data_IF_078500088135
#
_entry.id   IF_078500088135
#
_cell.length_a   1.000
_cell.length_b   1.000
_cell.length_c   1.000
_cell.angle_alpha   90.00
_cell.angle_beta   90.00
_cell.angle_gamma   90.00
#
_symmetry.space_group_name_H-M   'P 1'
#
loop_
_entity.id
_entity.type
_entity.pdbx_description
1 polymer ?
2 polymer ?
3 non-polymer ?
4 non-polymer ?
5 non-polymer ?
6 non-polymer ?
7 non-polymer ?
8 water ?
#
# COMPACT_ATOMS: atom_id res chain seq x y z
N UNK A 1 0.45 -15.09 27.71
CA UNK A 1 0.90 -14.81 26.31
C UNK A 1 1.21 -13.35 26.13
N UNK A 2 2.16 -13.13 25.25
CA UNK A 2 2.60 -11.78 24.90
C UNK A 2 2.62 -11.56 23.40
N UNK A 3 2.29 -10.33 23.05
CA UNK A 3 1.98 -9.96 21.66
C UNK A 3 3.19 -10.05 20.74
N UNK A 4 4.36 -9.89 21.35
CA UNK A 4 5.62 -9.75 20.59
C UNK A 4 6.11 -11.10 20.10
N UNK A 5 5.58 -12.10 20.79
CA UNK A 5 5.85 -13.50 20.48
C UNK A 5 4.65 -14.16 19.83
N UNK A 6 4.87 -14.55 18.59
CA UNK A 6 3.91 -15.37 17.85
C UNK A 6 2.60 -14.63 17.68
N UNK A 7 2.73 -13.32 17.81
CA UNK A 7 1.62 -12.36 17.64
C UNK A 7 0.58 -12.51 18.73
N UNK A 8 1.03 -13.14 19.79
CA UNK A 8 0.22 -13.37 20.98
C UNK A 8 -0.86 -14.38 20.71
N UNK A 9 -0.66 -15.02 19.57
CA UNK A 9 -1.52 -16.10 19.08
C UNK A 9 -2.70 -15.56 18.30
N UNK A 10 -2.75 -14.24 18.28
CA UNK A 10 -3.81 -13.47 17.56
C UNK A 10 -3.67 -13.60 16.05
N UNK A 11 -4.81 -13.67 15.41
CA UNK A 11 -4.86 -13.76 13.93
C UNK A 11 -4.50 -12.41 13.33
N UNK A 12 -4.95 -11.39 14.03
CA UNK A 12 -4.77 -9.99 13.60
C UNK A 12 -4.04 -9.17 14.66
N UNK A 13 -4.80 -8.31 15.30
CA UNK A 13 -4.23 -7.32 16.26
C UNK A 13 -4.22 -7.83 17.68
N UNK A 14 -3.20 -7.38 18.38
CA UNK A 14 -2.89 -7.82 19.76
C UNK A 14 -2.56 -6.68 20.70
N UNK A 15 -3.18 -6.78 21.86
CA UNK A 15 -2.96 -5.86 22.99
C UNK A 15 -2.59 -6.61 24.26
N UNK A 16 -1.47 -6.18 24.80
CA UNK A 16 -1.00 -6.62 26.13
C UNK A 16 -1.69 -5.81 27.20
N UNK A 17 -2.13 -6.53 28.21
CA UNK A 17 -2.80 -5.95 29.37
C UNK A 17 -2.08 -6.27 30.66
N UNK A 18 -2.45 -5.47 31.64
CA UNK A 18 -1.87 -5.55 32.98
C UNK A 18 -2.16 -6.89 33.61
N UNK A 19 -1.07 -7.61 33.77
CA UNK A 19 -1.06 -8.98 34.25
C UNK A 19 -0.60 -9.89 33.14
N UNK A 20 -0.94 -11.15 33.31
CA UNK A 20 -0.67 -12.18 32.31
C UNK A 20 -1.83 -12.21 31.35
N UNK A 21 -2.26 -10.99 31.04
CA UNK A 21 -3.42 -10.73 30.17
C UNK A 21 -3.08 -10.24 28.77
N UNK A 22 -3.86 -10.76 27.86
CA UNK A 22 -3.79 -10.45 26.43
C UNK A 22 -5.18 -10.39 25.80
N UNK A 23 -5.34 -9.41 24.94
CA UNK A 23 -6.58 -9.25 24.15
C UNK A 23 -6.28 -9.08 22.68
N UNK A 24 -6.88 -9.97 21.92
CA UNK A 24 -6.86 -9.93 20.46
C UNK A 24 -7.99 -9.08 19.96
N UNK A 25 -7.73 -8.48 18.83
CA UNK A 25 -8.73 -7.67 18.14
C UNK A 25 -8.69 -7.89 16.65
N UNK A 26 -9.75 -7.42 16.04
CA UNK A 26 -9.95 -7.55 14.58
C UNK A 26 -10.24 -6.21 13.94
N UNK A 27 -9.78 -6.14 12.71
CA UNK A 27 -10.01 -4.99 11.83
C UNK A 27 -11.50 -4.81 11.61
N UNK A 28 -11.86 -3.60 11.26
CA UNK A 28 -13.25 -3.30 10.88
C UNK A 28 -13.62 -4.26 9.75
N UNK A 29 -14.82 -4.77 9.84
CA UNK A 29 -15.36 -5.71 8.85
C UNK A 29 -15.08 -7.15 9.21
N UNK A 30 -14.55 -7.28 10.40
CA UNK A 30 -14.29 -8.59 11.05
C UNK A 30 -14.74 -8.57 12.49
N UNK A 31 -15.06 -9.77 12.92
CA UNK A 31 -15.40 -10.04 14.33
C UNK A 31 -14.55 -11.16 14.89
N UNK A 32 -14.25 -11.02 16.17
CA UNK A 32 -13.45 -11.97 16.95
C UNK A 32 -14.31 -13.15 17.38
N UNK A 33 -13.77 -14.32 17.12
CA UNK A 33 -14.41 -15.59 17.50
C UNK A 33 -14.21 -15.88 18.98
N UNK A 34 -14.94 -16.88 19.41
CA UNK A 34 -14.99 -17.26 20.85
C UNK A 34 -13.66 -17.83 21.35
N UNK A 35 -12.83 -18.21 20.40
CA UNK A 35 -11.46 -18.72 20.69
C UNK A 35 -10.56 -17.59 21.16
N UNK A 36 -11.06 -16.40 20.91
CA UNK A 36 -10.42 -15.15 21.35
C UNK A 36 -9.21 -14.74 20.55
N UNK A 37 -9.01 -15.44 19.45
CA UNK A 37 -7.85 -15.19 18.56
C UNK A 37 -8.16 -14.97 17.09
N UNK A 38 -9.20 -15.67 16.65
CA UNK A 38 -9.58 -15.73 15.23
C UNK A 38 -10.52 -14.61 14.86
N UNK A 39 -10.35 -14.18 13.63
CA UNK A 39 -11.18 -13.14 13.01
C UNK A 39 -11.92 -13.67 11.80
N UNK A 40 -13.20 -13.36 11.79
CA UNK A 40 -14.11 -13.78 10.71
C UNK A 40 -14.79 -12.56 10.07
N UNK A 41 -14.87 -12.55 8.72
CA UNK A 41 -15.55 -11.43 8.07
C UNK A 41 -16.99 -11.29 8.46
N UNK A 42 -17.38 -10.03 8.53
CA UNK A 42 -18.75 -9.63 8.88
C UNK A 42 -19.42 -8.89 7.75
N UNK A 43 -18.62 -8.67 6.73
CA UNK A 43 -19.06 -7.99 5.51
C UNK A 43 -18.65 -8.75 4.28
N UNK A 44 -19.20 -8.31 3.16
CA UNK A 44 -19.05 -9.01 1.88
C UNK A 44 -17.64 -8.88 1.35
N UNK A 45 -17.12 -7.70 1.56
CA UNK A 45 -15.80 -7.30 1.02
C UNK A 45 -14.87 -6.76 2.10
N UNK A 46 -14.45 -7.64 3.02
CA UNK A 46 -13.53 -7.20 4.03
C UNK A 46 -12.17 -6.92 3.44
N UNK A 47 -11.47 -6.03 4.10
CA UNK A 47 -10.13 -5.65 3.64
C UNK A 47 -9.20 -6.86 3.63
N UNK A 48 -8.35 -6.87 2.63
CA UNK A 48 -7.19 -7.78 2.61
C UNK A 48 -7.48 -9.19 2.21
N UNK A 49 -8.70 -9.36 1.74
CA UNK A 49 -9.16 -10.63 1.15
C UNK A 49 -9.48 -10.43 -0.31
N UNK A 50 -9.14 -11.46 -1.08
CA UNK A 50 -9.29 -11.50 -2.55
C UNK A 50 -10.50 -12.34 -2.96
N UNK A 51 -11.62 -11.69 -3.32
CA UNK A 51 -12.89 -12.40 -3.50
C UNK A 51 -12.84 -13.61 -4.40
N UNK A 52 -12.13 -13.47 -5.51
CA UNK A 52 -12.17 -14.53 -6.56
C UNK A 52 -11.45 -15.78 -6.08
N UNK A 53 -10.55 -15.54 -5.14
CA UNK A 53 -9.72 -16.61 -4.52
C UNK A 53 -10.43 -17.23 -3.33
N UNK A 54 -11.18 -16.39 -2.63
CA UNK A 54 -11.97 -16.84 -1.48
C UNK A 54 -13.07 -17.75 -2.00
N UNK A 55 -13.56 -17.39 -3.16
CA UNK A 55 -14.62 -18.12 -3.87
C UNK A 55 -14.08 -19.41 -4.46
N UNK A 56 -12.86 -19.29 -4.94
CA UNK A 56 -12.18 -20.37 -5.69
C UNK A 56 -12.02 -21.62 -4.83
N UNK A 57 -12.05 -21.36 -3.54
CA UNK A 57 -11.83 -22.40 -2.50
C UNK A 57 -13.03 -22.65 -1.61
N UNK A 58 -14.05 -21.86 -1.86
CA UNK A 58 -15.30 -21.90 -1.08
C UNK A 58 -16.12 -23.13 -1.45
N UNK B 1 7.15 -2.72 -13.19
CA UNK B 1 7.62 -3.96 -12.57
C UNK B 1 8.48 -4.70 -13.55
N UNK B 2 9.68 -4.97 -13.07
CA UNK B 2 10.69 -5.76 -13.79
C UNK B 2 10.77 -7.15 -13.20
N UNK B 3 10.63 -8.12 -14.09
CA UNK B 3 10.85 -9.55 -13.79
C UNK B 3 9.75 -10.22 -13.03
N UNK B 4 8.60 -9.59 -13.10
CA UNK B 4 7.37 -10.12 -12.50
C UNK B 4 6.51 -10.87 -13.47
N UNK B 5 5.25 -10.95 -13.10
CA UNK B 5 4.21 -11.56 -13.93
C UNK B 5 2.94 -10.74 -13.88
N UNK B 6 2.08 -11.06 -14.81
CA UNK B 6 0.75 -10.44 -14.85
C UNK B 6 0.02 -10.87 -13.59
N UNK B 7 -0.51 -9.87 -12.90
CA UNK B 7 -1.41 -10.13 -11.78
C UNK B 7 -2.76 -10.57 -12.35
N UNK B 8 -3.18 -11.82 -12.11
CA UNK B 8 -4.46 -12.20 -12.69
C UNK B 8 -5.56 -11.25 -12.27
N UNK B 9 -6.37 -10.91 -13.25
CA UNK B 9 -7.46 -9.96 -13.04
C UNK B 9 -8.24 -10.28 -11.78
N UNK B 10 -8.25 -9.30 -10.90
CA UNK B 10 -9.03 -9.35 -9.66
C UNK B 10 -8.25 -9.81 -8.45
N UNK B 11 -7.02 -10.21 -8.71
CA UNK B 11 -6.14 -10.74 -7.64
C UNK B 11 -5.31 -9.66 -6.98
N UNK B 12 -5.42 -8.48 -7.56
CA UNK B 12 -4.78 -7.27 -7.03
C UNK B 12 -5.82 -6.15 -6.84
N UNK B 13 -6.89 -6.42 -6.07
CA UNK B 13 -8.08 -5.57 -6.18
C UNK B 13 -7.99 -4.21 -5.49
N UNK B 14 -6.92 -4.06 -4.74
CA UNK B 14 -6.63 -2.81 -3.99
C UNK B 14 -5.76 -1.85 -4.79
N UNK B 15 -5.26 -2.33 -5.91
CA UNK B 15 -4.37 -1.53 -6.77
C UNK B 15 -5.13 -0.37 -7.38
N UNK B 16 -4.53 0.79 -7.28
CA UNK B 16 -5.03 2.03 -7.88
C UNK B 16 -4.08 2.51 -8.97
N UNK B 17 -4.70 3.04 -10.00
CA UNK B 17 -4.00 3.78 -11.06
C UNK B 17 -4.37 5.24 -10.98
N UNK B 18 -3.33 6.05 -10.90
CA UNK B 18 -3.44 7.51 -10.89
C UNK B 18 -3.11 8.07 -12.26
N UNK B 19 -4.03 8.88 -12.72
CA UNK B 19 -3.96 9.57 -14.02
C UNK B 19 -3.98 11.07 -13.85
N UNK B 20 -3.18 11.71 -14.68
CA UNK B 20 -3.17 13.18 -14.81
C UNK B 20 -3.34 13.52 -16.29
N UNK B 21 -4.46 14.16 -16.56
CA UNK B 21 -4.87 14.49 -17.94
C UNK B 21 -4.91 13.26 -18.83
N UNK B 22 -5.24 12.17 -18.17
CA UNK B 22 -5.51 10.87 -18.81
C UNK B 22 -4.28 10.01 -18.95
N UNK B 23 -3.18 10.63 -18.59
CA UNK B 23 -1.85 10.02 -18.64
C UNK B 23 -1.46 9.35 -17.31
N UNK B 24 -0.87 8.19 -17.45
CA UNK B 24 -0.34 7.43 -16.30
C UNK B 24 0.65 8.27 -15.51
N UNK B 25 0.38 8.35 -14.21
CA UNK B 25 1.24 9.08 -13.27
C UNK B 25 1.96 8.17 -12.30
N UNK B 26 1.14 7.41 -11.61
CA UNK B 26 1.60 6.62 -10.47
C UNK B 26 0.55 5.62 -10.08
N UNK B 27 0.97 4.76 -9.18
CA UNK B 27 0.09 3.82 -8.51
C UNK B 27 -0.42 4.36 -7.20
N UNK B 28 -1.28 3.55 -6.62
CA UNK B 28 -1.85 3.79 -5.29
C UNK B 28 -2.45 2.55 -4.70
N UNK B 29 -2.81 2.66 -3.44
CA UNK B 29 -3.45 1.58 -2.69
C UNK B 29 -4.72 2.05 -2.01
N UNK B 30 -5.79 1.36 -2.33
CA UNK B 30 -7.09 1.57 -1.68
C UNK B 30 -7.05 0.97 -0.28
N UNK B 31 -7.35 1.79 0.71
CA UNK B 31 -7.41 1.29 2.13
C UNK B 31 -8.79 1.34 2.77
N UNK B 32 -9.64 2.09 2.12
CA UNK B 32 -11.10 2.01 2.33
C UNK B 32 -11.80 2.71 1.18
N UNK B 33 -13.11 2.86 1.29
CA UNK B 33 -13.91 3.24 0.09
C UNK B 33 -13.63 4.62 -0.48
N UNK B 34 -13.04 5.47 0.34
CA UNK B 34 -12.74 6.87 -0.09
C UNK B 34 -11.29 7.28 0.05
N UNK B 35 -10.48 6.39 0.57
CA UNK B 35 -9.07 6.66 0.87
C UNK B 35 -8.08 5.78 0.12
N UNK B 36 -7.12 6.48 -0.47
CA UNK B 36 -6.01 5.91 -1.23
C UNK B 36 -4.69 6.42 -0.72
N UNK B 37 -3.78 5.47 -0.50
CA UNK B 37 -2.40 5.79 -0.13
C UNK B 37 -1.53 5.73 -1.37
N UNK B 38 -0.71 6.75 -1.52
CA UNK B 38 0.27 6.84 -2.63
C UNK B 38 1.59 7.40 -2.12
N UNK B 39 2.39 7.85 -3.06
CA UNK B 39 3.74 8.42 -2.79
C UNK B 39 3.74 9.92 -3.03
N UNK B 40 4.29 10.63 -2.06
CA UNK B 40 4.32 12.10 -2.10
C UNK B 40 4.94 12.63 -3.38
N UNK B 41 6.00 11.95 -3.80
CA UNK B 41 6.87 12.44 -4.88
C UNK B 41 6.13 12.50 -6.21
N UNK B 42 5.01 11.81 -6.24
CA UNK B 42 4.19 11.68 -7.45
C UNK B 42 3.51 12.97 -7.85
N UNK B 43 3.43 13.86 -6.87
CA UNK B 43 2.61 15.08 -7.00
C UNK B 43 3.39 16.36 -7.07
N UNK B 44 4.69 16.20 -7.30
CA UNK B 44 5.64 17.33 -7.32
C UNK B 44 5.36 18.30 -8.44
N UNK B 45 5.13 17.70 -9.59
CA UNK B 45 5.10 18.44 -10.86
C UNK B 45 3.68 18.63 -11.34
N UNK B 46 2.78 18.52 -10.39
CA UNK B 46 1.35 18.67 -10.68
C UNK B 46 0.94 20.11 -10.92
N UNK B 47 0.42 20.32 -12.12
CA UNK B 47 0.05 21.66 -12.59
C UNK B 47 -1.30 22.07 -12.04
N UNK B 48 -2.27 21.33 -12.55
CA UNK B 48 -3.70 21.50 -12.22
C UNK B 48 -4.24 20.31 -11.45
N UNK B 49 -4.39 20.56 -10.16
CA UNK B 49 -4.79 19.49 -9.21
C UNK B 49 -6.13 18.92 -9.58
N UNK B 50 -6.89 19.70 -10.28
CA UNK B 50 -8.24 19.30 -10.46
C UNK B 50 -8.40 18.30 -11.57
N UNK B 51 -7.26 17.89 -12.12
CA UNK B 51 -7.21 16.91 -13.23
C UNK B 51 -6.68 15.53 -12.85
N UNK B 52 -6.63 15.32 -11.56
CA UNK B 52 -6.13 14.08 -10.97
C UNK B 52 -7.26 13.09 -10.80
N UNK B 53 -7.06 11.93 -11.40
CA UNK B 53 -8.05 10.85 -11.40
C UNK B 53 -7.46 9.55 -10.88
N UNK B 54 -8.25 8.90 -10.02
CA UNK B 54 -7.95 7.59 -9.47
C UNK B 54 -8.87 6.56 -10.09
N UNK B 55 -8.26 5.49 -10.57
CA UNK B 55 -8.98 4.35 -11.15
C UNK B 55 -8.77 3.07 -10.37
N UNK B 56 -9.90 2.52 -9.99
CA UNK B 56 -10.00 1.23 -9.27
C UNK B 56 -10.55 0.19 -10.22
N UNK B 57 -10.16 -1.04 -9.96
CA UNK B 57 -10.66 -2.20 -10.72
C UNK B 57 -10.07 -2.30 -12.10
N UNK B 58 -8.99 -1.57 -12.28
CA UNK B 58 -8.24 -1.58 -13.55
C UNK B 58 -7.39 -2.83 -13.65
N UNK B 59 -7.19 -3.24 -14.89
CA UNK B 59 -6.35 -4.41 -15.19
C UNK B 59 -5.56 -4.24 -16.47
N UNK B 60 -6.30 -4.29 -17.55
CA UNK B 60 -5.75 -4.12 -18.92
C UNK B 60 -6.10 -2.75 -19.47
N UNK B 61 -5.07 -1.96 -19.64
CA UNK B 61 -5.21 -0.53 -19.98
C UNK B 61 -5.73 -0.30 -21.39
N UNK B 62 -5.72 -1.37 -22.15
CA UNK B 62 -6.04 -1.30 -23.59
C UNK B 62 -7.53 -1.40 -23.83
N UNK B 63 -8.21 -1.81 -22.79
CA UNK B 63 -9.65 -2.07 -22.90
C UNK B 63 -10.43 -1.59 -21.70
N UNK B 64 -11.72 -1.50 -21.97
CA UNK B 64 -12.73 -1.21 -20.95
C UNK B 64 -13.62 -2.42 -20.83
N UNK B 65 -13.67 -2.96 -19.63
CA UNK B 65 -14.47 -4.19 -19.36
C UNK B 65 -15.61 -4.00 -18.36
N UNK B 66 -15.64 -2.80 -17.82
CA UNK B 66 -16.77 -2.32 -17.01
C UNK B 66 -16.62 -2.53 -15.53
N UNK B 67 -15.48 -3.07 -15.16
CA UNK B 67 -15.13 -3.30 -13.74
C UNK B 67 -14.39 -2.11 -13.16
N UNK B 68 -13.99 -1.24 -14.07
CA UNK B 68 -13.25 -0.02 -13.72
C UNK B 68 -14.16 0.99 -13.06
N UNK B 69 -13.60 1.66 -12.08
CA UNK B 69 -14.26 2.78 -11.40
C UNK B 69 -13.29 3.93 -11.22
N UNK B 70 -13.68 5.03 -11.83
CA UNK B 70 -12.91 6.27 -11.82
C UNK B 70 -13.52 7.30 -10.88
N UNK B 71 -12.62 7.93 -10.16
CA UNK B 71 -12.96 8.99 -9.21
C UNK B 71 -11.98 10.13 -9.28
N UNK B 72 -12.53 11.32 -9.12
CA UNK B 72 -11.73 12.53 -8.89
C UNK B 72 -11.12 12.46 -7.52
N UNK B 73 -9.89 12.92 -7.49
CA UNK B 73 -9.13 13.10 -6.25
C UNK B 73 -9.42 14.49 -5.70
N UNK B 74 -10.03 14.47 -4.52
CA UNK B 74 -10.56 15.67 -3.84
C UNK B 74 -9.53 16.33 -2.94
N UNK B 75 -8.69 15.49 -2.40
CA UNK B 75 -7.62 15.93 -1.47
C UNK B 75 -6.39 15.07 -1.63
N UNK B 76 -5.26 15.75 -1.65
CA UNK B 76 -3.94 15.12 -1.60
C UNK B 76 -3.26 15.65 -0.36
N UNK B 77 -3.03 14.76 0.58
CA UNK B 77 -2.43 15.10 1.88
C UNK B 77 -1.04 14.51 1.98
N UNK B 78 -0.11 15.41 2.23
CA UNK B 78 1.32 15.10 2.32
C UNK B 78 1.89 15.53 3.68
N UNK B 79 2.80 14.73 4.25
CA UNK B 79 3.36 15.14 5.53
C UNK B 79 4.24 16.35 5.40
N UNK B 80 4.25 17.11 6.47
CA UNK B 80 5.00 18.38 6.53
C UNK B 80 6.48 18.16 6.29
N UNK B 81 6.89 16.95 6.59
CA UNK B 81 8.31 16.56 6.64
C UNK B 81 8.87 16.22 5.28
N UNK B 82 7.96 16.09 4.34
CA UNK B 82 8.29 15.79 2.95
C UNK B 82 8.77 17.04 2.23
N UNK B 83 9.92 16.88 1.60
CA UNK B 83 10.52 17.96 0.80
C UNK B 83 10.49 17.62 -0.68
N UNK B 84 9.76 18.41 -1.48
CA UNK B 84 9.70 18.12 -2.91
C UNK B 84 11.07 17.92 -3.51
N UNK B 85 11.11 16.92 -4.36
CA UNK B 85 12.29 16.59 -5.17
C UNK B 85 13.23 15.64 -4.47
N UNK B 86 12.80 15.21 -3.32
CA UNK B 86 13.56 14.25 -2.50
C UNK B 86 12.75 13.00 -2.20
N UNK B 87 13.35 12.14 -1.40
CA UNK B 87 12.85 10.76 -1.23
C UNK B 87 12.28 10.40 0.13
N UNK B 88 12.68 11.16 1.14
CA UNK B 88 12.24 10.86 2.52
C UNK B 88 10.79 11.26 2.73
N UNK B 89 10.14 10.50 3.59
CA UNK B 89 8.73 10.74 3.94
C UNK B 89 7.85 10.71 2.71
N UNK B 90 8.13 9.71 1.89
CA UNK B 90 7.46 9.55 0.58
C UNK B 90 6.10 8.87 0.65
N UNK B 91 5.18 9.62 1.21
CA UNK B 91 3.80 9.17 1.41
C UNK B 91 2.77 10.27 1.17
N UNK B 92 1.65 9.84 0.62
CA UNK B 92 0.49 10.72 0.40
C UNK B 92 -0.82 9.99 0.67
N UNK B 93 -1.73 10.71 1.28
CA UNK B 93 -3.10 10.23 1.53
C UNK B 93 -4.06 11.03 0.68
N UNK B 94 -4.76 10.28 -0.15
CA UNK B 94 -5.71 10.83 -1.13
C UNK B 94 -7.13 10.50 -0.76
N UNK B 95 -7.92 11.56 -0.75
CA UNK B 95 -9.37 11.48 -0.53
C UNK B 95 -10.11 11.57 -1.85
N UNK B 96 -10.89 10.54 -2.11
CA UNK B 96 -11.70 10.47 -3.33
C UNK B 96 -12.94 11.33 -3.16
N UNK B 97 -13.38 11.88 -4.27
CA UNK B 97 -14.53 12.82 -4.30
C UNK B 97 -15.82 12.11 -3.96
N UNK B 98 -15.82 10.83 -4.25
CA UNK B 98 -16.96 9.94 -4.02
C UNK B 98 -16.44 8.54 -3.74
N UNK B 99 -17.09 7.79 -2.82
CA UNK B 99 -16.55 6.47 -2.58
C UNK B 99 -16.63 5.59 -3.79
N UNK B 100 -15.65 4.71 -3.90
CA UNK B 100 -15.75 3.56 -4.80
C UNK B 100 -16.72 2.58 -4.18
N UNK B 101 -17.28 1.77 -5.04
CA UNK B 101 -18.19 0.68 -4.67
C UNK B 101 -17.38 -0.61 -4.62
N UNK B 102 -17.38 -1.24 -3.47
CA UNK B 102 -16.65 -2.49 -3.30
C UNK B 102 -17.33 -3.58 -4.11
N UNK B 103 -16.49 -4.29 -4.84
CA UNK B 103 -16.90 -5.40 -5.73
C UNK B 103 -15.84 -6.49 -5.71
N UNK B 104 -16.06 -7.52 -6.51
CA UNK B 104 -15.08 -8.61 -6.61
C UNK B 104 -13.73 -8.07 -7.07
N UNK B 105 -13.80 -6.92 -7.71
CA UNK B 105 -12.63 -6.35 -8.43
C UNK B 105 -12.07 -5.11 -7.79
N UNK B 106 -12.75 -4.70 -6.75
CA UNK B 106 -12.43 -3.47 -5.99
C UNK B 106 -12.60 -3.71 -4.49
N UNK B 107 -11.45 -3.83 -3.85
CA UNK B 107 -11.37 -4.20 -2.42
C UNK B 107 -10.20 -3.47 -1.74
N UNK B 108 -10.42 -2.94 -0.53
CA UNK B 108 -9.30 -2.29 0.12
C UNK B 108 -8.34 -3.26 0.75
N UNK B 109 -7.10 -2.81 0.79
CA UNK B 109 -6.03 -3.48 1.55
C UNK B 109 -6.12 -2.98 2.98
N UNK B 110 -5.86 -3.88 3.92
CA UNK B 110 -5.92 -3.53 5.35
C UNK B 110 -4.73 -2.68 5.73
N UNK B 111 -5.04 -1.54 6.29
CA UNK B 111 -4.03 -0.71 6.95
C UNK B 111 -3.83 -1.26 8.36
N UNK B 112 -2.66 -1.84 8.64
CA UNK B 112 -2.50 -2.50 9.94
C UNK B 112 -2.25 -1.54 11.06
N UNK B 113 -2.50 -2.04 12.26
CA UNK B 113 -2.01 -1.39 13.47
C UNK B 113 -0.50 -1.40 13.45
N UNK B 114 0.05 -0.36 14.04
CA UNK B 114 1.50 -0.14 14.04
C UNK B 114 2.25 -1.27 14.69
N UNK B 115 1.77 -1.62 15.87
CA UNK B 115 2.41 -2.66 16.69
C UNK B 115 2.50 -3.97 15.93
N UNK B 116 1.36 -4.32 15.38
CA UNK B 116 1.21 -5.54 14.57
C UNK B 116 2.19 -5.50 13.42
N UNK B 117 2.27 -4.34 12.82
CA UNK B 117 3.09 -4.16 11.61
C UNK B 117 4.57 -4.31 11.91
N UNK B 118 4.91 -3.81 13.09
CA UNK B 118 6.31 -3.70 13.51
C UNK B 118 6.85 -4.99 14.08
N UNK B 119 5.98 -5.64 14.81
CA UNK B 119 6.33 -6.86 15.57
C UNK B 119 6.18 -8.13 14.76
N UNK B 120 5.27 -8.08 13.81
CA UNK B 120 4.88 -9.29 13.07
C UNK B 120 5.12 -9.17 11.58
N UNK B 121 4.49 -8.18 11.00
CA UNK B 121 4.46 -8.04 9.53
C UNK B 121 5.84 -7.79 8.96
N UNK B 122 6.64 -7.14 9.78
CA UNK B 122 7.97 -6.64 9.38
C UNK B 122 8.94 -7.79 9.18
N UNK B 123 8.51 -8.94 9.66
CA UNK B 123 9.34 -10.17 9.70
C UNK B 123 8.87 -11.23 8.76
N UNK B 124 7.83 -10.88 8.04
CA UNK B 124 7.38 -11.71 6.93
C UNK B 124 8.32 -11.39 5.78
N UNK B 125 8.99 -12.41 5.29
CA UNK B 125 10.12 -12.23 4.36
C UNK B 125 9.65 -11.58 3.08
N UNK B 126 8.72 -12.28 2.45
CA UNK B 126 8.21 -11.94 1.11
C UNK B 126 6.91 -11.19 1.14
N UNK B 127 6.87 -10.22 0.25
CA UNK B 127 5.69 -9.40 -0.02
C UNK B 127 5.57 -9.07 -1.48
N UNK B 128 4.36 -8.70 -1.84
CA UNK B 128 3.99 -8.39 -3.24
C UNK B 128 3.97 -6.91 -3.53
N UNK B 129 4.62 -6.59 -4.64
CA UNK B 129 4.61 -5.25 -5.22
C UNK B 129 4.04 -5.31 -6.63
N UNK B 130 3.31 -4.27 -6.96
CA UNK B 130 2.52 -4.25 -8.20
C UNK B 130 2.40 -2.87 -8.83
N UNK B 131 2.16 -2.93 -10.13
CA UNK B 131 1.93 -1.73 -10.95
C UNK B 131 2.03 -1.91 -12.44
N UNK B 132 1.77 -0.80 -13.09
CA UNK B 132 1.76 -0.70 -14.56
C UNK B 132 2.98 0.04 -15.06
N UNK B 133 3.97 0.04 -14.21
CA UNK B 133 5.26 0.68 -14.50
C UNK B 133 6.08 -0.03 -15.57
N UNK B 134 7.24 0.55 -15.76
CA UNK B 134 8.23 0.03 -16.74
C UNK B 134 8.59 -1.41 -16.44
N UNK B 135 8.61 -2.16 -17.54
CA UNK B 135 8.88 -3.63 -17.53
C UNK B 135 10.37 -3.91 -17.54
N UNK B 136 11.06 -2.87 -17.97
CA UNK B 136 12.53 -2.87 -18.06
C UNK B 136 13.06 -1.49 -17.76
N UNK B 137 14.29 -1.47 -17.28
CA UNK B 137 15.01 -0.20 -17.17
C UNK B 137 15.07 0.37 -18.58
N UNK B 138 14.64 1.61 -18.69
CA UNK B 138 14.64 2.37 -19.96
C UNK B 138 13.70 1.76 -20.98
N UNK B 139 12.72 1.09 -20.45
CA UNK B 139 11.73 0.37 -21.24
C UNK B 139 10.32 0.91 -21.16
N UNK B 140 9.50 0.29 -21.97
CA UNK B 140 8.06 0.56 -22.04
C UNK B 140 7.35 0.08 -20.78
N UNK B 141 6.28 0.78 -20.49
CA UNK B 141 5.38 0.44 -19.39
C UNK B 141 4.44 -0.67 -19.80
N UNK B 142 3.84 -1.25 -18.78
CA UNK B 142 2.95 -2.40 -18.89
C UNK B 142 1.52 -2.01 -19.20
N UNK B 143 0.91 -2.83 -20.04
CA UNK B 143 -0.51 -2.67 -20.41
C UNK B 143 -1.41 -3.46 -19.47
N UNK B 144 -0.84 -4.54 -18.96
CA UNK B 144 -1.50 -5.37 -17.94
C UNK B 144 -0.80 -5.20 -16.61
N UNK B 145 -1.62 -5.15 -15.56
CA UNK B 145 -1.11 -5.04 -14.18
C UNK B 145 -0.15 -6.17 -13.88
N UNK B 146 1.02 -5.77 -13.42
CA UNK B 146 2.10 -6.69 -13.07
C UNK B 146 2.30 -6.76 -11.57
N UNK B 147 2.77 -7.92 -11.15
CA UNK B 147 3.05 -8.20 -9.73
C UNK B 147 4.33 -9.00 -9.58
N UNK B 148 4.96 -8.74 -8.44
CA UNK B 148 6.29 -9.28 -8.10
C UNK B 148 6.45 -9.55 -6.62
N UNK B 149 6.94 -10.74 -6.33
CA UNK B 149 7.27 -11.17 -4.97
C UNK B 149 8.70 -10.76 -4.69
N UNK B 150 8.84 -9.97 -3.63
CA UNK B 150 10.16 -9.42 -3.22
C UNK B 150 10.44 -9.65 -1.73
N UNK B 151 11.69 -9.99 -1.39
CA UNK B 151 12.03 -10.16 0.00
C UNK B 151 12.55 -8.88 0.61
N UNK B 152 12.18 -8.73 1.86
CA UNK B 152 12.51 -7.55 2.66
C UNK B 152 13.83 -7.75 3.37
N UNK B 153 14.57 -6.66 3.40
CA UNK B 153 15.87 -6.61 4.07
C UNK B 153 15.86 -5.68 5.25
N UNK B 154 16.58 -6.10 6.27
CA UNK B 154 16.90 -5.19 7.37
C UNK B 154 17.81 -4.15 6.78
N UNK B 155 17.64 -2.93 7.24
CA UNK B 155 18.34 -1.77 6.66
C UNK B 155 19.86 -1.89 6.76
N UNK B 156 20.31 -2.42 7.88
CA UNK B 156 21.75 -2.62 8.11
C UNK B 156 22.28 -3.49 6.99
N UNK B 157 21.46 -4.47 6.68
CA UNK B 157 21.79 -5.51 5.68
C UNK B 157 21.76 -4.93 4.29
N UNK B 158 20.80 -4.05 4.08
CA UNK B 158 20.61 -3.43 2.76
C UNK B 158 21.81 -2.61 2.40
N UNK B 159 22.27 -1.87 3.39
CA UNK B 159 23.43 -0.98 3.24
C UNK B 159 24.69 -1.80 2.98
N UNK B 160 24.75 -2.90 3.71
CA UNK B 160 25.87 -3.85 3.68
C UNK B 160 26.01 -4.43 2.28
N UNK B 161 24.85 -4.76 1.75
CA UNK B 161 24.73 -5.54 0.51
C UNK B 161 24.66 -4.69 -0.75
N UNK B 162 24.59 -3.39 -0.54
CA UNK B 162 24.44 -2.45 -1.64
C UNK B 162 25.79 -1.94 -2.12
N UNK B 163 25.89 -1.90 -3.43
CA UNK B 163 27.12 -1.45 -4.09
C UNK B 163 27.05 -1.52 -5.63
N UNK B 168 24.08 9.57 -3.02
CA UNK B 168 23.26 8.38 -2.79
C UNK B 168 22.50 8.50 -1.47
N UNK B 169 21.16 8.50 -1.53
CA UNK B 169 20.38 8.70 -0.32
C UNK B 169 20.62 7.64 0.71
N UNK B 170 20.55 8.09 1.94
CA UNK B 170 20.53 7.17 3.05
C UNK B 170 19.24 6.43 2.91
N UNK B 171 19.23 5.28 3.54
CA UNK B 171 18.01 4.55 3.78
C UNK B 171 17.64 4.97 5.17
N UNK B 172 16.57 5.72 5.26
CA UNK B 172 16.13 6.28 6.53
C UNK B 172 15.16 5.36 7.22
N UNK B 173 14.81 5.76 8.41
CA UNK B 173 13.95 4.95 9.30
C UNK B 173 12.55 4.93 8.74
N UNK B 174 12.36 5.77 7.74
CA UNK B 174 11.04 5.92 7.09
C UNK B 174 11.00 5.17 5.78
N UNK B 175 11.99 4.30 5.69
CA UNK B 175 12.20 3.45 4.50
C UNK B 175 12.59 2.04 4.86
N UNK B 176 12.42 1.18 3.87
CA UNK B 176 13.03 -0.16 3.86
C UNK B 176 13.31 -0.64 2.46
N UNK B 177 14.31 -1.50 2.41
CA UNK B 177 14.75 -2.18 1.19
C UNK B 177 14.04 -3.50 1.00
N UNK B 178 13.76 -3.75 -0.26
CA UNK B 178 13.20 -5.03 -0.71
C UNK B 178 13.53 -5.32 -2.16
N UNK B 179 13.77 -6.59 -2.40
CA UNK B 179 14.07 -7.11 -3.73
C UNK B 179 15.33 -7.93 -3.86
N UNK B 180 15.97 -7.67 -4.97
CA UNK B 180 17.16 -8.41 -5.45
C UNK B 180 18.23 -7.51 -6.02
N UNK B 181 19.46 -7.97 -5.85
CA UNK B 181 20.66 -7.20 -6.20
C UNK B 181 21.29 -7.68 -7.50
N UNK B 182 20.62 -8.63 -8.12
CA UNK B 182 21.16 -9.35 -9.31
C UNK B 182 20.63 -8.81 -10.61
N UNK B 183 19.85 -7.76 -10.46
CA UNK B 183 19.37 -6.93 -11.59
C UNK B 183 18.25 -7.53 -12.40
N UNK B 184 17.57 -8.47 -11.78
CA UNK B 184 16.55 -9.28 -12.47
C UNK B 184 15.12 -8.90 -12.16
N UNK B 185 14.97 -8.37 -10.97
CA UNK B 185 13.62 -8.15 -10.37
C UNK B 185 13.54 -6.90 -9.51
N UNK B 186 12.59 -6.07 -9.86
CA UNK B 186 12.40 -4.77 -9.20
C UNK B 186 11.09 -4.08 -9.55
N UNK B 187 10.77 -3.09 -8.74
CA UNK B 187 9.77 -2.09 -9.09
C UNK B 187 10.51 -0.96 -9.80
N UNK B 188 9.76 -0.24 -10.61
CA UNK B 188 10.34 0.77 -11.52
C UNK B 188 9.46 2.01 -11.65
N UNK B 189 9.92 2.93 -12.46
CA UNK B 189 9.16 4.16 -12.74
C UNK B 189 7.79 3.79 -13.29
N UNK B 190 6.82 4.41 -12.68
CA UNK B 190 5.40 4.23 -13.03
C UNK B 190 4.68 3.41 -11.98
N UNK B 191 5.48 2.72 -11.20
CA UNK B 191 4.96 1.83 -10.13
C UNK B 191 4.82 2.58 -8.83
N UNK B 192 5.55 3.67 -8.75
CA UNK B 192 5.62 4.41 -7.49
C UNK B 192 4.23 4.76 -7.01
N UNK B 193 4.09 4.63 -5.71
CA UNK B 193 2.85 4.93 -5.02
C UNK B 193 1.99 3.71 -4.77
N UNK B 194 2.35 2.68 -5.51
CA UNK B 194 1.65 1.39 -5.46
C UNK B 194 1.94 0.61 -4.18
N UNK B 195 1.23 -0.51 -3.99
CA UNK B 195 1.38 -1.30 -2.77
C UNK B 195 2.53 -2.26 -2.74
N UNK B 196 3.07 -2.30 -1.53
CA UNK B 196 3.89 -3.40 -1.00
C UNK B 196 3.01 -4.04 0.05
N UNK B 197 2.47 -5.18 -0.34
CA UNK B 197 1.42 -5.92 0.41
C UNK B 197 1.95 -7.22 0.98
N UNK B 198 1.64 -7.38 2.24
CA UNK B 198 2.16 -8.48 3.07
C UNK B 198 1.05 -9.35 3.63
N UNK B 199 1.24 -10.63 3.39
CA UNK B 199 0.31 -11.70 3.83
C UNK B 199 0.64 -12.20 5.21
N UNK B 200 -0.42 -12.25 6.01
CA UNK B 200 -0.37 -12.88 7.33
C UNK B 200 -1.69 -13.51 7.73
N UNK B 201 -1.57 -14.80 7.91
CA UNK B 201 -2.67 -15.66 8.34
C UNK B 201 -3.97 -15.36 7.63
N UNK B 202 -3.87 -15.35 6.33
CA UNK B 202 -5.01 -15.36 5.40
C UNK B 202 -5.51 -14.00 4.98
N UNK B 203 -4.77 -13.01 5.44
CA UNK B 203 -5.11 -11.60 5.17
C UNK B 203 -3.91 -10.77 4.78
N UNK B 204 -4.17 -9.86 3.85
CA UNK B 204 -3.16 -8.94 3.28
C UNK B 204 -3.24 -7.54 3.87
N UNK B 205 -2.05 -7.02 4.10
CA UNK B 205 -1.82 -5.72 4.76
C UNK B 205 -0.83 -4.84 4.02
N UNK B 206 -1.07 -3.55 4.15
CA UNK B 206 -0.19 -2.52 3.58
C UNK B 206 1.01 -2.25 4.48
N UNK B 207 2.16 -2.62 3.98
CA UNK B 207 3.44 -2.44 4.69
C UNK B 207 4.39 -1.45 4.05
N UNK B 208 4.21 -1.28 2.76
CA UNK B 208 5.09 -0.41 1.98
C UNK B 208 4.42 0.31 0.84
N UNK B 209 5.07 1.38 0.46
CA UNK B 209 4.74 2.12 -0.75
C UNK B 209 5.93 2.13 -1.68
N UNK B 210 5.68 1.70 -2.91
CA UNK B 210 6.73 1.75 -3.96
C UNK B 210 7.20 3.19 -4.04
N UNK B 211 8.50 3.38 -3.84
CA UNK B 211 9.04 4.74 -3.71
C UNK B 211 10.12 5.09 -4.73
N UNK B 212 11.31 4.62 -4.44
CA UNK B 212 12.47 4.91 -5.30
C UNK B 212 13.53 3.82 -5.34
N UNK B 213 14.50 4.10 -6.19
CA UNK B 213 15.67 3.25 -6.35
C UNK B 213 16.75 3.86 -7.20
N UNK B 214 17.92 3.25 -7.09
CA UNK B 214 19.04 3.55 -7.99
C UNK B 214 18.73 2.88 -9.30
N UNK B 215 18.13 3.67 -10.16
CA UNK B 215 17.53 3.16 -11.38
C UNK B 215 16.63 2.04 -10.99
N UNK B 216 16.39 1.23 -12.01
CA UNK B 216 15.52 0.06 -11.95
C UNK B 216 16.31 -1.20 -12.21
N UNK B 217 16.17 -2.12 -11.27
CA UNK B 217 16.82 -3.44 -11.39
C UNK B 217 18.30 -3.31 -11.69
N UNK B 218 18.88 -2.35 -11.01
CA UNK B 218 20.33 -2.08 -11.07
C UNK B 218 21.08 -3.05 -10.21
N UNK B 219 22.01 -3.72 -10.85
CA UNK B 219 22.88 -4.68 -10.16
C UNK B 219 23.52 -3.97 -9.00
N UNK B 220 23.42 -4.61 -7.87
CA UNK B 220 24.03 -4.15 -6.61
C UNK B 220 23.17 -3.18 -5.82
N UNK B 221 21.94 -3.06 -6.29
CA UNK B 221 20.96 -2.17 -5.64
C UNK B 221 19.60 -2.80 -5.50
N UNK B 222 18.95 -2.38 -4.44
CA UNK B 222 17.60 -2.81 -4.12
C UNK B 222 16.59 -1.70 -4.27
N UNK B 223 15.37 -2.16 -4.39
CA UNK B 223 14.20 -1.27 -4.37
C UNK B 223 14.01 -0.75 -2.98
N UNK B 224 13.63 0.51 -2.94
CA UNK B 224 13.35 1.22 -1.67
C UNK B 224 11.90 1.62 -1.57
N UNK B 225 11.38 1.34 -0.38
CA UNK B 225 9.96 1.45 -0.06
C UNK B 225 9.72 2.29 1.18
N UNK B 226 8.64 3.07 1.12
CA UNK B 226 8.18 3.84 2.27
C UNK B 226 7.66 2.89 3.33
N UNK B 227 8.22 3.06 4.52
CA UNK B 227 7.87 2.24 5.69
C UNK B 227 6.59 2.75 6.33
N UNK B 228 5.51 2.11 5.91
CA UNK B 228 4.16 2.58 6.20
C UNK B 228 3.84 2.60 7.69
N UNK B 229 4.55 1.73 8.40
CA UNK B 229 4.30 1.52 9.85
C UNK B 229 4.50 2.82 10.64
N UNK B 230 5.36 3.64 10.07
CA UNK B 230 5.78 4.91 10.71
C UNK B 230 4.67 5.95 10.63
N UNK B 231 3.69 5.63 9.82
CA UNK B 231 2.64 6.59 9.40
C UNK B 231 1.22 6.22 9.76
N UNK B 232 1.06 5.13 10.47
CA UNK B 232 -0.28 4.55 10.71
C UNK B 232 -1.16 5.56 11.42
N UNK B 233 -0.60 6.05 12.50
CA UNK B 233 -1.31 6.97 13.40
C UNK B 233 -1.60 8.29 12.70
N UNK B 234 -0.64 8.71 11.89
CA UNK B 234 -0.79 9.93 11.08
C UNK B 234 -1.95 9.81 10.10
N UNK B 235 -1.97 8.66 9.46
CA UNK B 235 -3.01 8.34 8.46
C UNK B 235 -4.38 8.25 9.11
N UNK B 236 -4.39 7.60 10.24
CA UNK B 236 -5.65 7.30 10.95
C UNK B 236 -6.33 8.59 11.40
N UNK B 237 -5.50 9.50 11.85
CA UNK B 237 -5.99 10.78 12.37
C UNK B 237 -6.60 11.58 11.25
N UNK B 238 -5.92 11.54 10.11
CA UNK B 238 -6.35 12.31 8.94
C UNK B 238 -7.68 11.81 8.42
N UNK B 239 -7.85 10.50 8.52
CA UNK B 239 -9.04 9.83 7.96
C UNK B 239 -10.29 10.17 8.77
N UNK B 240 -10.03 10.66 9.95
CA UNK B 240 -11.09 11.04 10.92
C UNK B 240 -11.42 12.52 10.83
N UNK B 241 -10.64 13.20 10.03
CA UNK B 241 -10.73 14.66 9.88
C UNK B 241 -11.66 15.06 8.74
N UNK B 242 -12.22 16.25 8.92
CA UNK B 242 -13.07 16.87 7.90
C UNK B 242 -12.21 17.39 6.75
N UNK B 243 -12.70 17.29 5.50
CA UNK B 243 -12.03 17.89 4.36
C UNK B 243 -11.91 19.38 4.48
N UNK B 244 -10.86 19.84 3.84
CA UNK B 244 -10.52 21.26 3.75
C UNK B 244 -10.49 21.74 2.30
N UNK B 245 -10.88 23.00 2.06
CA UNK B 245 -10.78 23.49 0.71
C UNK B 245 -9.37 23.47 0.24
N UNK B 246 -9.26 23.25 -1.04
CA UNK B 246 -7.99 23.13 -1.75
C UNK B 246 -7.47 21.71 -1.71
N UNK B 247 -7.03 21.26 -2.86
CA UNK B 247 -6.70 19.84 -3.06
C UNK B 247 -5.54 19.46 -2.17
N UNK B 248 -4.46 20.18 -2.37
CA UNK B 248 -3.22 19.95 -1.62
C UNK B 248 -3.34 20.44 -0.19
N UNK B 249 -3.01 19.51 0.69
CA UNK B 249 -2.92 19.77 2.13
C UNK B 249 -1.65 19.19 2.69
N UNK B 250 -0.88 20.07 3.32
CA UNK B 250 0.29 19.68 4.08
C UNK B 250 -0.13 19.60 5.53
N UNK B 251 0.05 18.41 6.05
CA UNK B 251 -0.35 18.06 7.42
C UNK B 251 0.86 17.74 8.29
N UNK B 252 0.89 18.23 9.54
CA UNK B 252 2.06 17.95 10.35
C UNK B 252 2.30 16.50 10.58
N UNK B 253 3.58 16.20 10.56
CA UNK B 253 4.12 14.90 10.95
C UNK B 253 5.23 15.12 11.97
N UNK B 254 5.24 14.36 13.07
CA UNK B 254 4.30 13.29 13.41
C UNK B 254 2.89 13.79 13.65
#
# INVERSE_FOLDING_TARGET
LICVNENGGCEQYCSDHTGTKRSCRCHEGYSLLADGVSCTPTVEYPCGKIPILEKRNASKPQGR
IVGGKVCPKGECPWQVLLLVNGAQLCGGTLINTIWVVSAAHCFDKIKNWRNLIAVLGEHDLSEHDGDEQSRRVAQVIIPSTYVPGTTNHDIALLRLHQPVVLTDHVVPLCLPERTFSERTLAFVRFSLVSGWGQLLDRGATALELMVLNVPRLMTQDCLQQSRKVGDSPNITEYMFCAGYSDGSKDSCKGDSGGPHATHYRGTWYLTGIVSWGQGCATVGHFGVYTRVSQYIEWLQKLMRSEPRPGVLLRAPFP
#
